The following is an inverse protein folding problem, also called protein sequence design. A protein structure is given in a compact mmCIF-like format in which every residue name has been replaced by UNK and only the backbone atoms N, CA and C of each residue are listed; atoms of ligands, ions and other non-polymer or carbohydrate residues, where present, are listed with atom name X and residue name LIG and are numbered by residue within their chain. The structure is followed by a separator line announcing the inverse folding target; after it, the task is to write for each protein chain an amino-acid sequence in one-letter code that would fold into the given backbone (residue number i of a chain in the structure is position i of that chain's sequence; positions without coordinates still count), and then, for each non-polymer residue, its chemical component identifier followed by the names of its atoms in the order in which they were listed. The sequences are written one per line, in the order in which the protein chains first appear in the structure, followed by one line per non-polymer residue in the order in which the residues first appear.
data_IF_178973190451
#
_entry.id   IF_178973190451
#
_cell.length_a   1.000
_cell.length_b   1.000
_cell.length_c   1.000
_cell.angle_alpha   90.00
_cell.angle_beta   90.00
_cell.angle_gamma   90.00
#
_symmetry.space_group_name_H-M   'P 1'
#
loop_
_entity.id
_entity.type
_entity.pdbx_description
1 polymer ?
#
# COMPACT_ATOMS: atom_id res chain seq x y z
N UNK A 1 -11.10 -35.31 3.39
CA UNK A 1 -9.45 -35.36 3.21
C UNK A 1 -9.16 -34.33 2.22
N UNK A 2 -8.59 -33.48 3.09
CA UNK A 2 -8.08 -32.14 2.46
C UNK A 2 -6.52 -32.37 2.73
N UNK A 3 -6.25 -32.13 0.53
CA UNK A 3 -5.44 -32.05 0.11
C UNK A 3 -4.47 -30.50 0.46
N UNK A 4 -3.77 -30.73 1.17
CA UNK A 4 -3.24 -29.09 1.41
C UNK A 4 -2.09 -29.23 -0.18
N UNK A 5 -2.26 -28.37 -0.53
CA UNK A 5 -1.46 -27.68 -1.86
C UNK A 5 0.48 -27.67 -1.41
N UNK A 6 0.57 -29.04 -1.21
CA UNK A 6 1.68 -28.86 -1.42
C UNK A 6 2.46 -28.22 -2.79
N UNK A 7 3.80 -27.91 -2.25
CA UNK A 7 4.36 -27.43 -2.95
C UNK A 7 5.89 -28.43 -3.79
N UNK A 8 5.96 -28.80 -4.95
CA UNK A 8 6.83 -29.50 -5.38
C UNK A 8 8.46 -29.06 -5.10
N UNK A 9 8.56 -30.42 -4.73
CA UNK A 9 10.32 -30.74 -4.24
C UNK A 9 11.17 -29.89 -4.88
N UNK A 10 11.33 -29.47 -6.20
CA UNK A 10 12.43 -28.55 -6.70
C UNK A 10 12.32 -27.20 -5.93
N UNK A 11 10.85 -26.65 -6.19
CA UNK A 11 10.51 -25.20 -5.52
C UNK A 11 10.88 -25.02 -3.69
N UNK A 12 10.42 -26.22 -3.19
CA UNK A 12 10.80 -26.19 -1.60
C UNK A 12 12.79 -26.15 -1.52
N UNK A 13 13.50 -26.66 -2.05
CA UNK A 13 14.61 -26.65 -2.58
C UNK A 13 15.14 -25.17 -2.84
N UNK A 14 14.87 -24.59 -3.88
CA UNK A 14 15.16 -23.42 -4.17
C UNK A 14 14.19 -22.21 -3.36
N UNK A 15 13.49 -22.62 -2.75
CA UNK A 15 12.69 -21.64 -1.40
C UNK A 15 13.71 -21.98 -0.25
N UNK A 16 14.18 -22.52 0.58
CA UNK A 16 15.30 -22.75 1.12
C UNK A 16 16.41 -21.75 0.81
N UNK A 17 16.72 -21.86 -0.26
CA UNK A 17 18.08 -21.36 -0.71
C UNK A 17 17.85 -19.60 -0.81
N UNK A 18 16.68 -19.27 -1.38
CA UNK A 18 15.79 -17.77 -0.94
C UNK A 18 15.76 -17.32 0.04
N UNK A 19 15.39 -18.31 1.00
CA UNK A 19 14.82 -17.82 2.71
C UNK A 19 16.74 -17.41 3.12
N UNK A 20 17.33 -18.10 2.69
CA UNK A 20 19.08 -17.98 3.21
C UNK A 20 19.44 -16.68 3.01
N UNK A 21 19.11 -16.16 2.21
CA UNK A 21 19.97 -14.93 1.41
C UNK A 21 19.06 -13.51 1.89
N UNK A 22 19.70 -12.64 2.53
CA UNK A 22 19.34 -11.32 3.65
C UNK A 22 19.51 -10.08 2.27
N UNK A 23 20.20 -10.42 1.52
CA UNK A 23 20.38 -9.43 0.53
C UNK A 23 19.68 -8.64 -0.06
N UNK A 24 18.60 -9.30 -1.09
CA UNK A 24 17.06 -9.05 -1.17
C UNK A 24 16.78 -8.38 -0.77
N UNK A 25 16.26 -9.13 0.97
CA UNK A 25 15.32 -8.76 1.60
C UNK A 25 15.99 -7.15 2.37
N UNK A 26 16.95 -7.05 2.26
CA UNK A 26 17.85 -5.37 3.06
C UNK A 26 17.36 -4.44 1.64
N UNK A 27 17.94 -4.79 0.33
CA UNK A 27 17.45 -4.03 -1.01
C UNK A 27 16.03 -3.63 -0.61
N UNK A 28 15.56 -4.51 -0.28
CA UNK A 28 13.60 -4.17 -1.03
C UNK A 28 13.23 -3.16 0.48
N UNK A 29 13.78 -3.45 1.94
CA UNK A 29 13.67 -2.74 2.36
C UNK A 29 14.09 -1.16 2.64
N UNK A 30 15.28 -1.00 2.60
CA UNK A 30 15.86 0.06 1.59
C UNK A 30 15.20 1.35 0.65
N UNK A 31 14.81 0.78 0.16
CA UNK A 31 13.76 0.58 -1.35
C UNK A 31 12.33 1.56 -0.53
N UNK A 32 12.09 0.37 -0.05
CA UNK A 32 10.48 0.92 0.65
C UNK A 32 10.45 2.19 1.66
N UNK A 33 11.45 1.88 2.60
CA UNK A 33 11.57 3.40 3.39
C UNK A 33 12.19 4.58 2.64
N UNK A 34 12.75 4.88 1.67
CA UNK A 34 12.94 5.80 0.52
C UNK A 34 11.82 6.21 0.69
N UNK A 35 10.88 5.08 -0.29
CA UNK A 35 9.44 5.46 -1.05
C UNK A 35 8.60 6.38 0.40
N UNK A 36 8.31 5.60 1.71
CA UNK A 36 7.52 5.78 2.97
C UNK A 36 8.40 7.61 3.06
N UNK A 37 9.38 7.73 3.60
CA UNK A 37 10.38 8.86 3.73
C UNK A 37 9.45 10.10 2.51
N UNK A 38 9.86 9.79 1.58
CA UNK A 38 8.96 10.48 0.10
C UNK A 38 7.47 10.81 0.68
N UNK A 39 6.84 9.90 0.90
CA UNK A 39 5.68 9.84 0.91
C UNK A 39 5.01 10.86 1.81
N UNK A 40 5.71 10.84 3.06
CA UNK A 40 5.40 11.47 3.97
C UNK A 40 5.43 12.72 4.05
N UNK A 41 6.91 13.55 3.25
CA UNK A 41 7.76 14.62 3.05
C UNK A 41 6.51 15.31 1.74
N UNK A 42 5.72 14.59 0.93
CA UNK A 42 4.97 15.22 -0.17
C UNK A 42 3.48 15.31 0.26
N UNK A 43 2.94 14.52 1.31
CA UNK A 43 1.78 14.02 1.87
C UNK A 43 1.53 15.47 2.89
N UNK A 44 2.86 16.19 3.16
CA UNK A 44 2.79 16.71 4.58
C UNK A 44 2.20 15.88 6.10
N UNK A 45 1.85 14.68 5.97
CA UNK A 45 1.51 13.77 7.17
C UNK A 45 2.68 13.03 7.91
N UNK A 46 2.46 12.84 9.23
CA UNK A 46 3.40 12.61 9.56
C UNK A 46 2.68 11.18 10.20
N UNK A 47 3.69 9.76 10.51
CA UNK A 47 3.03 8.95 11.25
C UNK A 47 2.63 7.50 10.29
N UNK A 48 3.24 7.91 8.65
CA UNK A 48 2.44 7.05 7.38
C UNK A 48 3.59 5.82 7.88
N UNK A 49 4.84 6.11 7.67
CA UNK A 49 5.54 4.81 8.19
C UNK A 49 5.24 3.91 8.52
N UNK A 50 4.64 2.69 8.19
CA UNK A 50 4.50 1.28 8.96
C UNK A 50 5.48 0.85 9.55
N UNK A 51 5.64 0.03 10.46
CA UNK A 51 6.83 -1.05 11.23
C UNK A 51 7.40 -2.15 10.00
N UNK A 52 6.22 -2.12 9.16
CA UNK A 52 6.39 -3.39 8.19
C UNK A 52 5.16 -2.75 7.30
N UNK A 53 5.52 -3.20 5.56
CA UNK A 53 4.64 -3.19 4.61
C UNK A 53 5.18 -2.73 3.25
N UNK A 54 4.46 -2.67 2.35
CA UNK A 54 5.04 -2.08 1.12
C UNK A 54 3.78 -0.97 0.56
N UNK A 55 2.30 -0.57 1.22
CA UNK A 55 1.35 0.36 1.19
C UNK A 55 1.29 1.40 2.35
N UNK A 56 0.68 2.05 1.61
CA UNK A 56 0.11 3.79 3.06
C UNK A 56 -1.34 2.90 3.51
N UNK A 57 -1.32 3.87 4.50
CA UNK A 57 -2.49 3.12 5.15
C UNK A 57 -3.00 4.88 5.32
N UNK A 58 -4.11 5.69 4.66
CA UNK A 58 -3.88 7.10 4.45
C UNK A 58 -5.47 7.13 4.65
N UNK A 59 -5.32 8.30 6.10
CA UNK A 59 -6.90 8.91 6.34
C UNK A 59 -7.50 9.89 5.33
N UNK A 60 -8.63 9.68 5.00
CA UNK A 60 -9.70 10.50 4.45
C UNK A 60 -11.23 10.58 5.20
N UNK A 61 -11.84 11.68 4.15
CA UNK A 61 -12.98 11.47 4.98
C UNK A 61 -14.55 10.51 5.01
N UNK A 62 -14.16 9.89 3.07
CA UNK A 62 -14.85 8.93 2.45
C UNK A 62 -13.84 8.26 1.46
N UNK A 63 -13.60 7.08 1.40
CA UNK A 63 -12.79 6.05 1.04
C UNK A 63 -13.09 6.10 -0.35
N UNK A 64 -14.40 5.39 -0.52
CA UNK A 64 -14.80 5.05 -1.94
C UNK A 64 -14.78 6.69 -2.70
N UNK A 65 -15.32 7.69 -2.13
CA UNK A 65 -15.66 8.67 -2.58
C UNK A 65 -14.49 9.64 -3.21
N UNK A 66 -13.43 9.68 -2.27
CA UNK A 66 -12.07 9.89 -2.65
C UNK A 66 -11.58 9.37 -4.09
N UNK A 67 -11.63 7.85 -3.71
CA UNK A 67 -11.10 7.02 -4.71
C UNK A 67 -11.67 7.07 -6.13
N UNK A 68 -13.13 7.24 -6.08
CA UNK A 68 -13.66 7.71 -7.45
C UNK A 68 -12.58 9.20 -7.93
N UNK A 69 -12.90 9.91 -7.22
CA UNK A 69 -12.75 11.59 -7.51
C UNK A 69 -11.22 11.94 -7.93
N UNK A 70 -9.89 10.50 -7.42
CA UNK A 70 -9.02 10.52 -7.96
C UNK A 70 -8.76 10.07 -9.21
N UNK A 71 -9.33 8.34 -9.48
CA UNK A 71 -9.51 8.00 -10.65
C UNK A 71 -9.89 8.89 -11.82
N UNK A 72 -11.22 9.37 -11.77
CA UNK A 72 -11.70 10.61 -12.79
C UNK A 72 -10.79 11.76 -13.16
N UNK A 73 -10.12 12.47 -12.07
CA UNK A 73 -9.32 13.48 -11.92
C UNK A 73 -7.95 13.35 -12.68
N UNK A 74 -7.45 12.48 -11.92
CA UNK A 74 -5.68 12.04 -11.46
C UNK A 74 -5.73 10.87 -12.42
N UNK A 75 -6.52 9.69 -12.90
CA UNK A 75 -6.12 8.60 -13.80
C UNK A 75 -5.41 7.71 -12.52
N UNK A 76 -5.52 7.94 -11.31
CA UNK A 76 -4.45 7.19 -10.19
C UNK A 76 -5.72 6.66 -9.96
N UNK A 77 -5.35 5.24 -9.55
CA UNK A 77 -6.15 4.28 -8.54
C UNK A 77 -5.04 3.70 -7.77
N UNK A 78 -6.15 3.83 -6.13
CA UNK A 78 -5.94 3.38 -5.21
C UNK A 78 -7.04 2.05 -5.00
N UNK A 79 -6.66 1.98 -3.24
CA UNK A 79 -8.06 0.34 -3.26
C UNK A 79 -8.85 1.03 -1.87
N UNK A 80 -9.80 1.93 -1.84
CA UNK A 80 -11.14 2.11 -0.87
C UNK A 80 -10.79 1.21 0.33
N UNK A 81 -10.32 1.38 1.70
CA UNK A 81 -10.67 1.01 2.63
C UNK A 81 -11.91 0.25 3.36
N UNK A 82 -12.96 0.85 2.76
CA UNK A 82 -14.22 0.47 2.96
C UNK A 82 -14.27 -1.16 2.68
N UNK A 83 -13.59 -1.47 1.78
CA UNK A 83 -13.91 -2.76 0.64
C UNK A 83 -12.41 -3.86 1.57
N UNK A 84 -11.59 -3.41 2.73
CA UNK A 84 -10.89 -4.65 3.15
C UNK A 84 -11.69 -4.70 4.55
N UNK A 85 -12.13 -3.82 5.11
CA UNK A 85 -12.58 -4.00 6.51
C UNK A 85 -14.04 -4.84 6.28
N UNK A 86 -14.39 -5.74 7.56
CA UNK A 86 -16.17 -5.89 7.51
C UNK A 86 -16.45 -4.92 8.90
N UNK A 87 -17.77 -4.70 8.91
CA UNK A 87 -18.61 -4.05 10.13
C UNK A 87 -18.60 -4.90 10.99
N UNK A 88 -18.10 -4.31 12.23
CA UNK A 88 -17.83 -4.96 13.54
C UNK A 88 -18.80 -3.81 14.35
N UNK A 89 -20.30 -4.31 14.92
CA UNK A 89 -21.10 -3.68 15.71
C UNK A 89 -22.13 -2.29 14.70
N UNK A 90 -21.98 -2.62 13.19
CA UNK A 90 -22.46 -1.20 12.53
C UNK A 90 -21.42 -0.44 11.82
N UNK A 91 -20.23 -0.37 13.01
CA UNK A 91 -19.24 0.60 12.06
C UNK A 91 -17.90 0.13 11.19
N UNK A 92 -17.58 0.12 10.30
CA UNK A 92 -16.63 -0.90 9.40
C UNK A 92 -15.24 0.58 9.69
N UNK A 93 -13.93 -0.35 10.46
CA UNK A 93 -13.18 0.72 10.78
C UNK A 93 -11.96 1.05 9.71
N UNK A 94 -12.33 0.54 8.65
CA UNK A 94 -11.41 0.49 7.41
C UNK A 94 -12.18 2.30 6.38
N UNK A 95 -13.56 2.00 6.90
CA UNK A 95 -14.49 3.25 5.86
C UNK A 95 -13.48 4.41 5.60
N UNK A 96 -12.89 4.96 6.62
CA UNK A 96 -11.98 6.10 6.25
C UNK A 96 -10.30 6.36 6.01
N UNK A 97 -10.32 4.74 4.68
CA UNK A 97 -8.87 4.71 4.74
C UNK A 97 -8.72 4.39 3.41
N UNK A 98 -7.28 5.04 3.07
CA UNK A 98 -7.13 3.92 1.56
C UNK A 98 -6.07 3.70 1.92
N UNK A 99 -6.09 2.52 1.14
CA UNK A 99 -4.16 1.61 1.03
C UNK A 99 -3.61 2.22 -0.32
N UNK A 100 -2.72 3.10 -0.50
CA UNK A 100 -2.25 3.20 -1.85
C UNK A 100 -0.61 1.92 -1.16
N UNK A 101 -1.08 1.64 -2.83
CA UNK A 101 0.89 -0.22 -3.19
C UNK A 101 1.59 1.47 -3.08
N UNK A 102 2.98 1.40 -2.71
CA UNK A 102 3.97 1.63 -3.54
C UNK A 102 4.99 0.89 -4.24
N UNK A 103 3.94 0.02 -4.96
CA UNK A 103 4.84 -0.71 -5.85
C UNK A 103 5.37 -0.23 -6.79
N UNK A 104 5.60 0.54 -8.06
CA UNK A 104 5.91 1.48 -8.92
C UNK A 104 7.24 1.68 -8.62
N UNK A 105 8.16 2.27 -9.57
CA UNK A 105 9.34 3.03 -9.58
C UNK A 105 8.92 4.56 -9.00
N UNK A 106 10.05 5.09 -8.64
CA UNK A 106 9.96 6.58 -7.40
C UNK A 106 8.98 7.27 -8.73
N UNK A 107 9.97 7.49 -9.90
CA UNK A 107 9.14 8.62 -10.51
C UNK A 107 7.49 8.26 -10.50
N UNK A 108 6.70 7.50 -11.01
CA UNK A 108 5.62 7.32 -11.07
C UNK A 108 5.04 7.19 -9.80
N UNK A 109 5.55 6.89 -8.51
CA UNK A 109 5.53 6.74 -7.13
C UNK A 109 4.81 8.36 -6.62
N UNK A 110 6.03 9.47 -7.08
CA UNK A 110 6.13 10.58 -6.96
C UNK A 110 4.71 11.59 -7.25
N UNK A 111 4.84 10.90 -8.74
CA UNK A 111 3.64 11.65 -9.81
C UNK A 111 2.14 11.54 -8.64
N UNK A 112 1.91 10.18 -8.71
CA UNK A 112 0.62 9.39 -7.84
C UNK A 112 0.82 10.03 -6.74
N UNK A 113 1.66 10.53 -5.84
CA UNK A 113 1.39 11.38 -4.70
C UNK A 113 1.18 12.37 -4.15
N UNK A 114 1.84 13.38 -5.41
CA UNK A 114 1.40 14.82 -5.56
C UNK A 114 0.03 15.00 -6.35
N UNK A 115 -0.30 13.90 -7.37
CA UNK A 115 -2.07 14.15 -7.91
C UNK A 115 -3.20 13.36 -6.54
N UNK A 116 -3.12 12.51 -5.35
CA UNK A 116 -2.99 12.18 -4.18
C UNK A 116 -3.06 13.65 -3.29
N UNK A 117 -2.09 14.51 -3.37
CA UNK A 117 -2.07 15.56 -2.39
C UNK A 117 -3.21 16.36 -2.92
N UNK A 118 -2.91 16.74 -4.18
CA UNK A 118 -3.59 17.71 -4.94
C UNK A 118 -5.12 17.61 -4.58
N UNK A 119 -5.93 16.26 -4.20
CA UNK A 119 -7.18 15.88 -4.02
C UNK A 119 -7.29 15.50 -2.67
N UNK A 120 -6.70 16.04 -1.65
CA UNK A 120 -6.66 15.87 0.21
C UNK A 120 -6.75 17.32 0.06
N UNK A 121 -6.05 18.47 -0.77
CA UNK A 121 -6.45 19.81 -0.56
C UNK A 121 -7.63 20.23 -1.15
N UNK A 122 -8.34 19.81 -1.62
CA UNK A 122 -9.65 20.00 -2.14
C UNK A 122 -10.94 19.23 -1.53
N UNK A 123 -10.54 18.52 0.48
CA UNK A 123 -11.84 17.93 0.68
C UNK A 123 -12.24 18.79 1.91
#
# INVERSE_FOLDING_TARGET
MFHGVSVPLPIQNASVLAWQDDSIVQKNRDMYKEKFELAENILERNSLIPEGAFYLWLKVKDSESFTKKLYDQEHVLVLPGKYLGSKNKGINPAEQYLRIALVHNIELTLKALGSIKKILHNE
#
